data_IF_958647063125
#
_entry.id   IF_958647063125
#
_cell.length_a   1.000
_cell.length_b   1.000
_cell.length_c   1.000
_cell.angle_alpha   90.00
_cell.angle_beta   90.00
_cell.angle_gamma   90.00
#
_symmetry.space_group_name_H-M   'P 1'
#
loop_
_entity.id
_entity.type
_entity.pdbx_description
1 polymer ?
#
# COMPACT_ATOMS: atom_id res chain seq x y z
N UNK A 1 -26.91 -41.01 50.33
CA UNK A 1 -27.11 -40.08 50.11
C UNK A 1 -25.64 -39.25 50.22
N UNK A 2 -25.29 -38.94 49.07
CA UNK A 2 -24.04 -38.24 48.48
C UNK A 2 -24.15 -37.19 47.12
N UNK A 3 -23.74 -35.73 47.43
CA UNK A 3 -24.39 -35.19 46.28
C UNK A 3 -23.13 -35.17 45.42
N UNK A 4 -23.16 -35.82 43.94
CA UNK A 4 -22.06 -35.04 43.10
C UNK A 4 -22.54 -33.68 42.50
N UNK A 5 -21.35 -32.87 43.02
CA UNK A 5 -21.04 -31.74 42.45
C UNK A 5 -21.02 -31.78 40.53
N UNK A 6 -21.62 -31.26 39.65
CA UNK A 6 -21.29 -31.46 38.28
C UNK A 6 -20.72 -29.96 38.16
N UNK A 7 -19.28 -29.75 37.89
CA UNK A 7 -18.93 -28.92 37.59
C UNK A 7 -18.73 -28.50 36.37
N UNK A 8 -19.87 -27.75 35.67
CA UNK A 8 -19.49 -27.38 34.08
C UNK A 8 -18.14 -26.48 33.77
N UNK A 9 -17.17 -26.94 33.34
CA UNK A 9 -16.28 -26.54 32.87
C UNK A 9 -17.05 -25.87 30.85
N UNK A 10 -17.02 -24.49 31.87
CA UNK A 10 -17.21 -23.12 30.47
C UNK A 10 -15.60 -22.96 29.78
N UNK A 11 -15.90 -23.88 28.69
CA UNK A 11 -14.93 -23.91 27.78
C UNK A 11 -15.05 -22.17 26.85
N UNK A 12 -14.58 -21.42 27.67
CA UNK A 12 -14.73 -19.85 26.64
C UNK A 12 -14.08 -20.65 25.32
N UNK A 13 -14.30 -20.82 23.87
CA UNK A 13 -13.47 -20.67 23.02
C UNK A 13 -13.43 -19.15 22.33
N UNK A 14 -11.71 -18.78 23.35
CA UNK A 14 -11.03 -18.01 22.67
C UNK A 14 -10.90 -17.81 21.33
N UNK A 15 -11.95 -17.10 20.33
CA UNK A 15 -11.91 -17.37 18.62
C UNK A 15 -10.73 -15.99 18.47
N UNK A 16 -9.35 -17.18 18.16
CA UNK A 16 -8.61 -16.13 17.83
C UNK A 16 -8.66 -15.79 16.14
N UNK A 17 -9.34 -14.56 16.17
CA UNK A 17 -10.00 -13.76 15.03
C UNK A 17 -8.09 -13.53 14.10
N UNK A 18 -8.06 -14.60 13.45
CA UNK A 18 -7.06 -14.34 12.71
C UNK A 18 -6.93 -13.35 11.46
N UNK A 19 -6.76 -11.80 12.24
CA UNK A 19 -6.69 -11.07 10.76
C UNK A 19 -5.75 -11.50 10.12
N UNK A 20 -5.78 -12.29 9.20
CA UNK A 20 -5.12 -12.28 7.81
C UNK A 20 -4.47 -11.38 7.29
N UNK A 21 -3.30 -10.84 7.59
CA UNK A 21 -2.45 -10.21 7.09
C UNK A 21 -2.61 -9.97 5.20
N UNK A 22 -3.74 -8.79 5.26
CA UNK A 22 -4.29 -8.56 4.39
C UNK A 22 -3.22 -7.81 2.74
N UNK A 23 -2.00 -7.88 2.98
CA UNK A 23 -1.08 -7.43 2.21
C UNK A 23 -0.08 -8.37 1.44
N UNK A 24 -0.91 -9.27 1.04
CA UNK A 24 -0.15 -10.63 -0.15
C UNK A 24 -0.96 -10.40 -1.70
N UNK A 25 -0.73 -10.85 -2.43
CA UNK A 25 -1.41 -10.74 -3.53
C UNK A 25 -1.99 -11.81 -3.50
N UNK A 26 -3.79 -11.73 -2.84
CA UNK A 26 -4.54 -12.70 -3.01
C UNK A 26 -5.08 -14.09 -4.40
N UNK A 27 -4.37 -14.99 -4.66
CA UNK A 27 -4.53 -15.57 -5.73
C UNK A 27 -5.99 -16.78 -5.18
N UNK A 28 -6.29 -16.59 -3.87
CA UNK A 28 -7.47 -17.90 -3.25
C UNK A 28 -8.42 -17.84 -3.33
N UNK A 29 -9.18 -16.38 -4.18
CA UNK A 29 -10.77 -15.47 -4.43
C UNK A 29 -10.84 -16.22 -5.85
N UNK A 30 -10.11 -16.14 -6.61
CA UNK A 30 -10.11 -16.35 -8.49
C UNK A 30 -8.85 -16.77 -9.13
N UNK A 31 -8.86 -18.18 -9.32
CA UNK A 31 -7.78 -18.42 -10.37
C UNK A 31 -7.57 -17.88 -11.45
N UNK A 32 -7.75 -16.68 -11.93
CA UNK A 32 -7.60 -15.73 -13.17
C UNK A 32 -6.61 -14.50 -12.32
N UNK A 33 -7.02 -13.79 -11.76
CA UNK A 33 -6.59 -11.90 -11.44
C UNK A 33 -6.83 -12.42 -9.78
N UNK A 34 -5.97 -11.23 -9.19
CA UNK A 34 -5.87 -10.66 -8.14
C UNK A 34 -5.52 -9.56 -8.27
N UNK A 35 -6.56 -8.61 -7.49
CA UNK A 35 -6.62 -7.05 -7.61
C UNK A 35 -5.08 -6.80 -6.57
N UNK A 36 -4.15 -5.76 -6.57
CA UNK A 36 -3.02 -5.21 -6.26
C UNK A 36 -3.23 -4.81 -5.00
N UNK A 37 -3.09 -5.11 -3.81
CA UNK A 37 -3.37 -4.72 -2.86
C UNK A 37 -2.92 -3.16 -2.13
N UNK A 38 -1.98 -2.88 -2.93
CA UNK A 38 -1.50 -1.79 -2.63
C UNK A 38 -2.19 -0.62 -3.77
N UNK A 39 -2.46 -0.71 -4.85
CA UNK A 39 -2.55 0.31 -6.53
C UNK A 39 -3.49 -0.24 -6.69
N UNK A 40 -5.14 0.11 -7.21
CA UNK A 40 -6.11 -0.74 -7.32
C UNK A 40 -5.68 -0.59 -8.74
N UNK A 41 -5.23 0.33 -9.50
CA UNK A 41 -5.03 0.33 -10.48
C UNK A 41 -4.65 -1.03 -10.91
N UNK A 42 -3.49 -1.55 -9.95
CA UNK A 42 -2.69 -2.54 -10.62
C UNK A 42 -3.40 -4.24 -10.77
N UNK A 43 -3.28 -5.25 -11.10
CA UNK A 43 -3.60 -6.22 -11.12
C UNK A 43 -2.95 -7.35 -10.93
N UNK A 44 -2.83 -8.59 -10.68
CA UNK A 44 -1.85 -9.66 -10.87
C UNK A 44 -2.76 -10.74 -11.68
N UNK A 45 -1.76 -11.80 -12.50
CA UNK A 45 -2.42 -12.97 -12.84
C UNK A 45 -1.97 -14.45 -11.61
N UNK A 46 -3.21 -14.84 -11.68
CA UNK A 46 -3.04 -15.86 -10.97
C UNK A 46 -2.72 -17.43 -11.37
N UNK A 47 -1.35 -17.96 -11.55
CA UNK A 47 -0.69 -19.31 -11.99
C UNK A 47 -1.56 -20.31 -11.19
N UNK A 48 -1.52 -20.13 -9.78
CA UNK A 48 -2.07 -21.08 -8.69
C UNK A 48 -2.45 -20.35 -7.66
N UNK A 49 -3.27 -21.25 -6.38
CA UNK A 49 -3.25 -20.31 -4.89
C UNK A 49 -2.37 -19.46 -3.91
N UNK A 50 -1.28 -19.43 -4.78
CA UNK A 50 -0.34 -18.90 -3.99
C UNK A 50 1.23 -17.93 -5.35
N UNK A 51 0.72 -18.37 -6.23
CA UNK A 51 1.58 -17.77 -7.52
C UNK A 51 1.08 -17.15 -8.02
N UNK A 52 1.63 -15.57 -8.91
CA UNK A 52 1.13 -14.52 -9.43
C UNK A 52 2.24 -14.44 -10.54
N UNK A 53 1.85 -13.67 -11.42
CA UNK A 53 2.56 -12.82 -12.31
C UNK A 53 3.44 -12.04 -11.34
N UNK A 54 4.68 -11.96 -12.14
CA UNK A 54 6.40 -11.55 -11.47
C UNK A 54 5.55 -9.93 -11.11
N UNK A 55 5.47 -9.29 -12.09
CA UNK A 55 5.11 -7.67 -12.21
C UNK A 55 3.32 -7.78 -12.36
N UNK A 56 2.52 -6.49 -11.65
CA UNK A 56 1.66 -6.14 -11.99
C UNK A 56 1.07 -5.90 -13.23
N UNK A 57 -0.44 -5.79 -13.40
CA UNK A 57 -0.65 -4.90 -15.05
C UNK A 57 -1.28 -4.17 -14.58
N UNK A 58 -1.03 -2.47 -15.44
CA UNK A 58 -2.21 -1.77 -14.82
C UNK A 58 -2.96 -1.36 -15.80
N UNK A 59 -4.38 -1.06 -15.55
CA UNK A 59 -5.42 -0.70 -15.88
C UNK A 59 -5.47 0.81 -16.70
N UNK A 60 -5.42 0.87 -17.86
CA UNK A 60 -5.34 1.70 -18.86
C UNK A 60 -6.09 3.47 -18.15
N UNK A 61 -5.36 4.40 -18.30
CA UNK A 61 -5.61 5.83 -17.82
C UNK A 61 -6.65 5.78 -16.38
N UNK A 62 -7.46 6.07 -16.08
CA UNK A 62 -8.10 6.32 -14.56
C UNK A 62 -8.85 5.39 -14.50
N UNK A 63 -8.80 3.74 -14.90
CA UNK A 63 -9.52 2.60 -14.54
C UNK A 63 -8.76 2.03 -13.59
N UNK A 64 -9.80 1.14 -12.73
CA UNK A 64 -9.37 0.50 -11.58
C UNK A 64 -9.95 -0.93 -12.00
N UNK A 65 -9.31 -1.84 -11.48
CA UNK A 65 -9.38 -3.50 -11.37
C UNK A 65 -10.29 -3.92 -10.24
N UNK A 66 -11.56 -4.00 -11.02
CA UNK A 66 -12.47 -4.53 -10.43
C UNK A 66 -12.62 -6.45 -10.16
N UNK A 67 -12.27 -6.61 -9.20
CA UNK A 67 -11.92 -8.03 -8.98
C UNK A 67 -13.41 -9.01 -9.35
N UNK A 68 -14.82 -8.42 -9.02
CA UNK A 68 -16.18 -8.92 -9.48
C UNK A 68 -15.54 -9.16 -10.73
N UNK A 69 -15.65 -8.46 -11.38
CA UNK A 69 -15.90 -8.67 -12.98
C UNK A 69 -14.63 -8.49 -14.01
N UNK A 70 -13.56 -9.11 -13.16
CA UNK A 70 -12.06 -8.98 -13.85
C UNK A 70 -11.66 -8.26 -14.78
N UNK A 71 -12.20 -6.84 -14.44
CA UNK A 71 -11.84 -5.69 -15.94
C UNK A 71 -11.67 -4.78 -15.21
N UNK A 72 -10.72 -3.44 -16.12
CA UNK A 72 -10.38 -2.35 -15.30
C UNK A 72 -12.09 -2.01 -16.32
N UNK A 73 -12.57 -0.96 -15.06
CA UNK A 73 -14.11 -0.16 -15.53
C UNK A 73 -13.15 1.17 -14.56
N UNK A 74 -14.13 2.13 -14.99
CA UNK A 74 -14.21 3.42 -15.03
C UNK A 74 -15.36 3.80 -13.37
N UNK A 75 -14.90 4.85 -12.72
CA UNK A 75 -15.42 5.18 -11.29
C UNK A 75 -16.68 4.81 -11.63
N UNK A 76 -17.34 4.13 -10.16
CA UNK A 76 -18.85 3.90 -9.89
C UNK A 76 -18.38 2.85 -8.36
N UNK A 77 -17.11 2.30 -8.22
CA UNK A 77 -16.64 1.22 -7.28
C UNK A 77 -15.67 2.52 -5.99
N UNK A 78 -15.73 1.95 -5.07
CA UNK A 78 -14.48 2.69 -4.24
C UNK A 78 -13.67 1.44 -4.00
N UNK A 79 -12.26 1.94 -4.75
CA UNK A 79 -11.32 1.59 -4.88
C UNK A 79 -10.82 1.66 -3.53
N UNK A 80 -10.18 0.71 -2.46
CA UNK A 80 -9.62 0.82 -0.74
C UNK A 80 -8.75 0.21 -0.96
N UNK A 81 -7.49 0.37 -1.55
CA UNK A 81 -6.43 -0.60 -1.32
C UNK A 81 -6.60 -1.34 0.14
N UNK A 82 -6.44 -2.37 -0.08
CA UNK A 82 -5.96 -2.82 1.45
C UNK A 82 -4.77 -2.57 1.96
N UNK A 83 -3.82 -2.18 1.70
CA UNK A 83 -2.38 -1.69 1.90
C UNK A 83 -1.78 -0.40 2.00
N UNK A 84 -1.33 0.37 2.64
CA UNK A 84 -0.58 1.49 2.65
C UNK A 84 0.93 1.30 2.16
N UNK A 85 1.42 1.41 0.97
CA UNK A 85 2.82 1.54 0.39
C UNK A 85 3.88 1.60 1.23
N UNK A 86 3.62 2.72 2.04
CA UNK A 86 5.17 2.67 3.10
C UNK A 86 4.97 2.59 4.09
N UNK A 87 4.69 2.00 5.43
CA UNK A 87 4.67 2.21 6.69
C UNK A 87 6.04 2.57 7.15
N UNK A 88 5.74 3.83 7.69
CA UNK A 88 6.99 4.37 8.75
C UNK A 88 7.24 4.02 10.33
N UNK A 89 5.89 3.14 10.40
CA UNK A 89 5.90 2.73 12.26
C UNK A 89 5.64 1.00 11.93
N UNK A 90 6.23 0.53 13.21
CA UNK A 90 6.69 -1.13 13.02
C UNK A 90 4.71 -0.61 13.96
N UNK A 91 4.00 -0.36 14.84
CA UNK A 91 2.64 -0.20 14.66
C UNK A 91 2.03 -0.50 13.62
N UNK A 92 2.26 -0.43 12.30
CA UNK A 92 1.49 -0.30 11.43
C UNK A 92 1.25 -1.95 11.12
N UNK A 93 -0.34 -3.10 11.05
CA UNK A 93 -0.18 -3.85 11.25
C UNK A 93 0.09 -5.08 10.19
N UNK A 94 0.61 -4.46 8.97
CA UNK A 94 0.97 -5.24 7.83
C UNK A 94 2.43 -5.61 7.55
N UNK A 95 3.14 -5.70 7.76
CA UNK A 95 4.56 -6.22 7.48
C UNK A 95 5.84 -6.79 8.36
N UNK A 96 5.77 -6.26 9.95
CA UNK A 96 6.75 -6.02 10.56
C UNK A 96 7.99 -5.41 9.97
N UNK A 97 7.93 -4.29 9.25
CA UNK A 97 8.57 -3.65 8.74
C UNK A 97 8.23 -2.22 8.41
N UNK A 98 8.99 -1.63 8.40
CA UNK A 98 9.14 -0.10 8.22
C UNK A 98 10.80 0.83 7.22
N UNK A 99 10.04 1.93 6.47
CA UNK A 99 10.86 2.12 5.45
C UNK A 99 11.77 3.21 6.34
N UNK A 100 12.76 3.45 6.33
CA UNK A 100 13.37 4.25 6.58
C UNK A 100 12.80 5.63 5.90
N UNK A 101 13.07 6.82 6.57
CA UNK A 101 11.95 8.14 6.01
C UNK A 101 13.37 8.86 5.21
N UNK A 102 14.80 8.48 5.20
CA UNK A 102 15.22 9.16 4.69
C UNK A 102 16.29 8.50 3.40
N UNK A 103 16.27 7.10 3.66
CA UNK A 103 17.50 6.22 2.98
C UNK A 103 16.52 4.92 2.06
N UNK A 104 16.50 5.34 1.33
CA UNK A 104 15.34 3.95 0.28
C UNK A 104 16.11 2.79 0.18
N UNK A 105 17.57 2.96 0.96
CA UNK A 105 18.17 1.47 0.20
C UNK A 105 18.09 0.89 2.28
N UNK A 106 17.23 1.40 3.01
CA UNK A 106 17.11 0.88 4.57
C UNK A 106 15.64 0.48 4.93
N UNK A 107 15.42 -0.28 5.82
CA UNK A 107 14.23 -1.21 6.17
C UNK A 107 14.46 -1.13 7.65
N UNK A 108 13.54 -1.00 8.44
CA UNK A 108 13.70 -0.96 10.36
C UNK A 108 12.88 -2.79 10.25
N UNK A 109 13.92 -3.89 10.66
CA UNK A 109 12.87 -5.49 10.66
C UNK A 109 12.31 -4.73 12.15
N UNK A 110 10.96 -4.72 12.06
CA UNK A 110 10.56 -4.65 13.75
C UNK A 110 10.41 -6.06 14.87
N UNK A 111 10.66 -7.64 14.08
CA UNK A 111 10.31 -8.54 14.92
C UNK A 111 11.91 -8.35 15.76
N UNK A 112 13.00 -8.09 14.41
CA UNK A 112 14.93 -8.30 15.16
C UNK A 112 14.85 -6.95 15.51
N UNK A 113 14.49 -6.05 15.16
CA UNK A 113 14.66 -4.56 16.02
C UNK A 113 16.12 -4.24 15.42
N UNK A 114 16.49 -4.28 14.31
CA UNK A 114 17.65 -4.22 13.47
C UNK A 114 17.19 -3.17 11.68
N UNK A 115 17.86 -2.11 11.49
CA UNK A 115 18.15 -1.96 10.68
C UNK A 115 19.02 -2.44 9.40
N UNK A 116 18.17 -3.02 8.38
CA UNK A 116 18.49 -3.77 7.00
C UNK A 116 18.45 -2.85 6.12
N UNK A 117 19.57 -3.27 5.27
CA UNK A 117 20.22 -2.63 3.77
C UNK A 117 19.85 -3.33 3.00
N UNK A 118 19.42 -3.24 1.58
CA UNK A 118 18.76 -3.44 0.61
C UNK A 118 20.76 -3.76 0.03
N UNK A 119 19.85 -4.93 -0.99
CA UNK A 119 21.70 -5.44 -2.05
C UNK A 119 21.71 -4.60 -2.91
N UNK A 120 23.01 -4.31 -3.24
CA UNK A 120 23.35 -3.59 -4.93
C UNK A 120 22.30 -3.51 -5.72
N UNK A 121 22.36 -5.26 -5.72
CA UNK A 121 21.53 -5.17 -7.22
C UNK A 121 20.16 -5.18 -7.41
N UNK A 122 19.50 -4.90 -5.93
CA UNK A 122 18.33 -4.53 -5.67
C UNK A 122 17.87 -3.06 -4.92
N UNK A 123 18.51 -1.96 -5.05
CA UNK A 123 18.54 -1.16 -4.41
C UNK A 123 17.68 0.03 -3.22
N UNK A 124 16.32 -0.44 -3.64
CA UNK A 124 15.02 0.48 -3.33
C UNK A 124 14.18 -0.14 -2.65
N UNK A 125 14.17 0.20 -1.38
CA UNK A 125 12.76 -0.67 -0.47
C UNK A 125 11.71 -0.14 -1.24
N UNK A 126 10.67 -0.79 -1.49
CA UNK A 126 9.53 -0.52 -1.94
C UNK A 126 8.44 -0.90 -0.71
N UNK A 127 8.54 -0.91 0.63
CA UNK A 127 7.71 -1.11 1.77
C UNK A 127 7.70 -2.31 2.37
N UNK A 128 7.82 -3.26 1.19
CA UNK A 128 7.38 -4.59 1.60
C UNK A 128 9.01 -5.49 0.85
N UNK A 129 9.61 -5.41 0.10
CA UNK A 129 10.99 -5.91 -0.70
C UNK A 129 12.35 -4.87 -0.90
N UNK A 130 13.38 -5.51 -1.18
CA UNK A 130 13.86 -4.59 -2.00
C UNK A 130 14.05 -4.87 -3.35
N UNK A 131 14.20 -3.91 -4.10
CA UNK A 131 13.43 -3.86 -5.50
C UNK A 131 14.96 -2.94 -6.14
N UNK A 132 14.48 -3.09 -7.90
CA UNK A 132 15.45 -2.12 -8.63
C UNK A 132 15.05 -0.84 -9.03
N UNK A 133 13.53 -0.53 -8.73
CA UNK A 133 13.34 0.63 -9.52
C UNK A 133 12.98 1.76 -8.65
N UNK A 134 13.76 2.40 -8.91
CA UNK A 134 13.98 4.01 -7.54
C UNK A 134 12.38 4.37 -7.57
N UNK A 135 11.67 4.35 -8.71
CA UNK A 135 10.34 5.27 -8.38
C UNK A 135 9.05 4.49 -7.66
N UNK A 136 9.45 3.59 -6.72
CA UNK A 136 8.97 2.60 -5.64
C UNK A 136 9.59 2.54 -4.71
N UNK A 137 9.98 3.37 -4.27
CA UNK A 137 11.11 3.86 -3.33
C UNK A 137 10.24 4.54 -1.92
N UNK A 138 10.01 3.65 -1.30
CA UNK A 138 9.47 4.08 -0.01
C UNK A 138 10.25 4.94 0.88
N UNK A 139 10.50 6.54 0.56
CA UNK A 139 11.58 7.98 1.99
C UNK A 139 10.41 8.61 2.44
N UNK A 140 10.29 9.70 2.95
CA UNK A 140 9.36 10.48 2.89
C UNK A 140 9.45 11.69 2.19
N UNK A 141 9.69 11.30 0.65
CA UNK A 141 9.76 11.86 -0.26
C UNK A 141 8.79 11.59 -1.06
N UNK A 142 8.28 12.21 -1.94
CA UNK A 142 7.18 12.16 -3.46
C UNK A 142 8.08 11.19 -4.60
N UNK A 143 7.85 10.41 -4.92
CA UNK A 143 7.90 9.83 -5.94
C UNK A 143 6.60 9.60 -7.15
N UNK A 144 7.56 10.34 -8.75
CA UNK A 144 6.63 10.13 -10.01
C UNK A 144 6.60 8.77 -11.02
N UNK A 145 5.97 7.70 -11.09
CA UNK A 145 6.36 6.91 -11.62
C UNK A 145 6.32 6.97 -13.46
N UNK A 146 6.19 6.62 -14.54
CA UNK A 146 6.69 7.20 -15.44
C UNK A 146 5.23 7.14 -16.43
N UNK A 147 4.53 6.46 -15.83
CA UNK A 147 2.82 6.36 -15.79
C UNK A 147 2.42 7.59 -15.10
N UNK A 148 2.66 8.17 -13.80
CA UNK A 148 2.00 9.06 -13.23
C UNK A 148 2.62 10.67 -13.74
N UNK A 149 3.43 10.64 -14.27
CA UNK A 149 4.20 11.76 -15.27
C UNK A 149 3.62 11.95 -16.47
N UNK A 150 3.10 11.18 -17.54
CA UNK A 150 2.29 10.69 -18.61
C UNK A 150 0.80 11.18 -18.51
N UNK A 151 0.13 10.73 -17.23
CA UNK A 151 -1.07 11.20 -16.71
C UNK A 151 -1.62 12.73 -16.06
N UNK A 152 -0.17 13.56 -15.84
CA UNK A 152 0.02 14.51 -15.19
C UNK A 152 -0.73 14.38 -13.61
N UNK A 153 -0.91 13.59 -12.72
CA UNK A 153 -1.41 12.72 -11.51
C UNK A 153 -0.64 13.82 -10.69
N UNK A 154 -1.29 13.70 -9.13
CA UNK A 154 -1.01 14.44 -7.96
C UNK A 154 -0.72 13.38 -7.09
N UNK A 155 0.51 13.76 -6.36
CA UNK A 155 1.17 12.43 -5.46
C UNK A 155 1.02 13.29 -4.01
N UNK A 156 1.32 12.48 -2.98
CA UNK A 156 0.79 13.02 -1.74
C UNK A 156 2.01 13.43 -1.48
N UNK A 157 2.56 15.03 -0.94
CA UNK A 157 3.28 15.22 0.44
C UNK A 157 3.51 14.34 1.30
N UNK A 158 4.37 13.81 2.15
CA UNK A 158 4.52 12.68 3.09
C UNK A 158 4.34 13.62 4.56
N UNK A 159 4.56 15.11 4.09
CA UNK A 159 5.06 15.91 5.18
C UNK A 159 3.78 16.75 5.63
N UNK A 160 2.97 16.96 4.75
CA UNK A 160 1.60 18.03 4.98
C UNK A 160 0.88 17.11 4.23
N UNK A 161 -0.19 16.39 5.05
CA UNK A 161 -1.89 16.03 4.07
C UNK A 161 -2.50 16.93 3.61
N UNK A 162 -2.25 17.93 3.32
CA UNK A 162 -2.87 19.08 2.60
C UNK A 162 -2.29 19.19 1.01
N UNK A 163 -1.21 18.77 0.99
CA UNK A 163 -0.03 19.33 -0.05
C UNK A 163 -0.08 18.09 -0.84
N UNK A 164 0.59 18.44 -2.26
CA UNK A 164 0.54 17.26 -2.87
C UNK A 164 1.36 17.92 -3.99
N UNK A 165 2.38 16.80 -5.10
CA UNK A 165 3.27 17.58 -5.70
C UNK A 165 2.24 17.02 -7.17
N UNK A 166 2.25 17.84 -8.16
CA UNK A 166 2.46 17.38 -9.56
C UNK A 166 3.42 16.57 -10.54
N UNK A 167 2.73 15.56 -11.10
CA UNK A 167 4.08 14.40 -11.88
C UNK A 167 3.94 15.04 -13.32
N UNK A 168 5.15 15.85 -13.17
CA UNK A 168 5.48 16.41 -14.79
C UNK A 168 5.93 15.72 -15.46
N UNK A 169 7.29 14.74 -14.36
CA UNK A 169 8.33 14.12 -15.16
C UNK A 169 8.79 12.84 -14.23
N UNK A 170 8.70 11.59 -14.86
CA UNK A 170 9.46 10.69 -13.96
C UNK A 170 10.37 11.01 -12.74
N UNK A 171 10.54 10.46 -11.16
CA UNK A 171 11.47 10.80 -10.18
C UNK A 171 10.95 11.86 -9.30
N UNK A 172 11.85 12.35 -8.74
CA UNK A 172 11.39 12.82 -7.47
C UNK A 172 11.05 14.56 -7.87
N UNK A 173 9.60 14.69 -7.59
CA UNK A 173 9.24 16.28 -8.29
C UNK A 173 9.54 17.09 -7.58
N UNK A 174 9.74 18.08 -8.67
CA UNK A 174 10.47 19.18 -8.34
C UNK A 174 9.68 20.51 -7.36
N UNK A 175 9.95 21.18 -6.46
CA UNK A 175 9.56 22.41 -5.36
C UNK A 175 8.52 23.16 -6.32
N UNK A 176 8.66 23.52 -7.57
CA UNK A 176 7.92 24.41 -8.09
C UNK A 176 6.63 23.40 -8.48
N UNK A 177 6.52 22.20 -8.75
CA UNK A 177 5.45 21.59 -8.50
C UNK A 177 4.33 21.47 -7.45
N UNK A 178 4.90 21.48 -6.08
CA UNK A 178 4.07 21.61 -5.44
C UNK A 178 2.62 22.52 -5.04
N UNK A 179 1.88 22.13 -4.71
CA UNK A 179 0.72 22.88 -4.56
C UNK A 179 0.17 22.34 -3.43
N UNK A 180 -0.81 23.18 -3.69
CA UNK A 180 -1.92 22.84 -2.05
C UNK A 180 -3.91 22.83 -2.09
N UNK A 181 -4.53 21.84 -1.69
CA UNK A 181 -5.51 21.87 -1.60
C UNK A 181 -6.42 22.77 -1.70
N UNK A 182 -6.79 23.54 -2.44
CA UNK A 182 -7.81 24.48 -2.36
C UNK A 182 -8.88 24.38 -1.26
N UNK A 183 -9.24 23.47 -0.58
CA UNK A 183 -9.95 22.48 0.39
C UNK A 183 -9.68 21.32 0.47
N UNK A 184 -9.74 20.84 1.95
CA UNK A 184 -9.99 19.68 2.44
C UNK A 184 -8.31 18.60 2.48
N UNK A 185 -7.90 17.62 2.38
CA UNK A 185 -6.80 16.91 2.53
C UNK A 185 -7.06 16.26 0.91
N UNK A 186 -5.40 15.85 0.79
CA UNK A 186 -5.09 15.18 -0.12
C UNK A 186 -5.35 13.38 -0.44
N UNK A 187 -6.18 13.45 -1.19
CA UNK A 187 -6.42 11.81 -0.96
C UNK A 187 -5.37 11.07 -1.68
N UNK A 188 -4.67 10.24 -1.48
CA UNK A 188 -3.31 9.41 -2.41
C UNK A 188 -4.35 8.50 -2.96
N UNK A 189 -5.48 8.55 -2.82
CA UNK A 189 -6.07 6.82 -3.44
C UNK A 189 -6.92 7.65 -4.40
N UNK A 190 -7.45 8.83 -4.41
CA UNK A 190 -8.16 9.21 -5.65
C UNK A 190 -7.38 10.14 -6.09
N UNK A 191 -5.87 10.29 -5.93
CA UNK A 191 -5.13 11.26 -6.49
C UNK A 191 -5.65 12.56 -6.51
N UNK A 192 -6.26 13.37 -5.64
CA UNK A 192 -7.34 14.50 -5.77
C UNK A 192 -7.59 15.04 -3.83
N UNK A 193 -7.63 15.97 -3.87
CA UNK A 193 -8.16 16.72 -3.11
C UNK A 193 -9.48 16.37 -2.33
N UNK A 194 -9.58 16.48 -1.45
CA UNK A 194 -11.42 15.75 -0.67
C UNK A 194 -11.53 16.26 0.49
N UNK A 195 -12.61 16.32 0.77
CA UNK A 195 -13.01 17.36 2.66
C UNK A 195 -13.51 16.58 3.50
N UNK A 196 -13.13 14.77 2.64
CA UNK A 196 -13.55 13.73 3.76
C UNK A 196 -12.43 12.88 4.10
N UNK A 197 -10.95 13.37 3.25
CA UNK A 197 -10.06 12.47 3.34
C UNK A 197 -9.51 12.82 4.51
N UNK A 198 -8.88 11.59 5.35
CA UNK A 198 -8.51 11.84 6.92
C UNK A 198 -6.89 12.22 6.34
N UNK A 199 -6.48 13.02 7.40
CA UNK A 199 -5.01 14.09 7.60
C UNK A 199 -4.04 13.23 8.10
N UNK A 200 -3.26 12.55 6.72
CA UNK A 200 -2.51 11.52 7.64
C UNK A 200 -0.94 11.94 7.16
N UNK A 201 0.13 12.10 8.29
CA UNK A 201 1.41 12.93 7.56
C UNK A 201 2.14 11.37 8.35
N UNK A 202 2.73 10.83 7.48
CA UNK A 202 3.31 9.54 7.89
C UNK A 202 4.78 9.94 8.54
N UNK A 203 5.21 11.25 7.78
CA UNK A 203 6.76 12.28 7.79
C UNK A 203 6.39 13.11 8.81
N UNK A 204 5.54 13.51 9.30
CA UNK A 204 5.82 14.44 10.92
C UNK A 204 6.46 14.42 11.77
#
# INVERSE_FOLDING_TARGET
MSPYVVVALLMVGVSTSTGMDTCFIDCTHGLDFAADPVDCRNYYICYSYIEHSEFPFTCEGDMFFDLNSHTCRTSGYKCTPECEKCSFDCAAPVLGKRASTVDCGVYFDCEHNDWISCSPDDPYFDGHVCQKDEYHCCTCKSSCSSNDAASHVMVPDYRNCTNFYLCLEPGIPDESTHGHCPSGNYDSQRKTCTDDAPCIQPCA
#
